data_IF_002230450248
#
_entry.id   IF_002230450248
#
_cell.length_a   1.000
_cell.length_b   1.000
_cell.length_c   1.000
_cell.angle_alpha   90.00
_cell.angle_beta   90.00
_cell.angle_gamma   90.00
#
_symmetry.space_group_name_H-M   'P 1'
#
loop_
_entity.id
_entity.type
_entity.pdbx_description
1 polymer ?
#
# COMPACT_ATOMS: atom_id res chain seq x y z
N UNK A 1 -17.44 3.73 -25.17
CA UNK A 1 -17.69 1.61 -25.04
C UNK A 1 -15.74 1.84 -24.76
N UNK A 2 -15.69 2.35 -23.00
CA UNK A 2 -14.07 2.03 -22.95
C UNK A 2 -14.76 0.50 -21.86
N UNK A 3 -13.55 -0.27 -21.75
CA UNK A 3 -13.27 -1.59 -20.87
C UNK A 3 -12.52 -0.90 -19.94
N UNK A 4 -12.91 -1.16 -18.84
CA UNK A 4 -11.84 -1.16 -17.84
C UNK A 4 -10.54 -2.32 -17.81
N UNK A 5 -9.50 -2.15 -17.98
CA UNK A 5 -8.81 -3.35 -17.40
C UNK A 5 -8.30 -2.75 -15.67
N UNK A 6 -8.67 -3.97 -15.17
CA UNK A 6 -8.36 -4.23 -13.65
C UNK A 6 -7.21 -4.83 -13.19
N UNK A 7 -6.18 -4.04 -12.31
CA UNK A 7 -5.25 -4.81 -11.32
C UNK A 7 -5.79 -6.21 -10.71
N UNK A 8 -5.41 -7.01 -11.20
CA UNK A 8 -5.68 -8.60 -10.49
C UNK A 8 -4.21 -8.72 -9.50
N UNK A 9 -4.13 -7.88 -8.04
CA UNK A 9 -3.92 -8.01 -6.77
C UNK A 9 -4.36 -8.01 -5.75
N UNK A 10 -6.40 -8.22 -5.87
CA UNK A 10 -7.06 -8.31 -4.91
C UNK A 10 -7.05 -9.03 -4.41
N UNK A 11 -6.50 -10.74 -4.89
CA UNK A 11 -7.37 -12.06 -4.23
C UNK A 11 -7.19 -12.54 -3.21
N UNK A 12 -6.04 -11.94 -2.39
CA UNK A 12 -5.54 -12.37 -0.67
C UNK A 12 -6.04 -11.13 0.05
N UNK A 13 -6.41 -10.61 -0.35
CA UNK A 13 -7.17 -9.19 0.34
C UNK A 13 -8.93 -9.20 0.38
N UNK A 14 -9.37 -9.65 -1.05
CA UNK A 14 -10.52 -9.84 -0.77
C UNK A 14 -10.98 -11.10 -0.20
N UNK A 15 -10.03 -12.23 0.41
CA UNK A 15 -10.81 -13.23 0.61
C UNK A 15 -10.85 -12.84 2.37
N UNK A 16 -10.11 -12.08 2.64
CA UNK A 16 -9.65 -12.22 4.19
C UNK A 16 -10.83 -11.00 4.46
N UNK A 17 -11.42 -10.18 3.55
CA UNK A 17 -12.24 -8.86 3.48
C UNK A 17 -13.66 -10.33 3.92
N UNK A 18 -13.62 -10.60 2.61
CA UNK A 18 -14.78 -11.65 2.22
C UNK A 18 -14.76 -12.71 3.98
N UNK A 19 -14.23 -13.28 4.42
CA UNK A 19 -14.02 -14.06 5.73
C UNK A 19 -14.04 -12.93 6.91
N UNK A 20 -13.59 -12.32 6.64
CA UNK A 20 -14.29 -11.16 7.66
C UNK A 20 -15.75 -10.37 7.98
N UNK A 21 -15.94 -10.14 6.72
CA UNK A 21 -17.02 -10.13 6.80
C UNK A 21 -18.39 -11.31 7.14
N UNK A 22 -18.07 -12.17 6.40
CA UNK A 22 -18.58 -13.10 6.98
C UNK A 22 -18.34 -13.62 8.32
N UNK A 23 -17.65 -13.38 9.04
CA UNK A 23 -17.53 -14.02 10.69
C UNK A 23 -18.26 -13.06 10.92
N UNK A 24 -18.24 -11.62 10.85
CA UNK A 24 -19.08 -10.37 11.21
C UNK A 24 -20.55 -11.12 11.19
N UNK A 25 -20.82 -11.27 9.82
CA UNK A 25 -22.44 -11.35 9.42
C UNK A 25 -22.70 -12.82 10.33
N UNK A 26 -22.47 -13.59 10.07
CA UNK A 26 -21.87 -14.87 11.13
C UNK A 26 -22.41 -14.66 12.53
N UNK A 27 -21.56 -14.16 13.22
CA UNK A 27 -21.60 -13.43 14.56
C UNK A 27 -22.73 -12.33 15.11
N UNK A 28 -22.75 -11.54 13.91
CA UNK A 28 -24.36 -10.76 14.52
C UNK A 28 -25.31 -11.36 14.06
N UNK A 29 -25.69 -12.48 13.24
CA UNK A 29 -26.80 -13.47 13.25
C UNK A 29 -26.59 -14.37 14.43
N UNK A 30 -25.58 -14.38 14.46
CA UNK A 30 -26.30 -15.53 16.24
C UNK A 30 -26.41 -14.69 17.38
N UNK A 31 -25.90 -13.27 17.47
CA UNK A 31 -26.01 -12.50 18.59
C UNK A 31 -27.93 -11.85 18.28
N UNK A 32 -28.00 -11.86 17.11
CA UNK A 32 -29.52 -11.55 16.71
C UNK A 32 -30.57 -12.85 17.47
N UNK A 33 -30.07 -13.62 16.42
CA UNK A 33 -30.95 -14.97 17.11
C UNK A 33 -30.99 -15.16 18.50
N UNK A 34 -30.17 -15.07 19.43
CA UNK A 34 -29.87 -15.74 21.03
C UNK A 34 -30.71 -14.28 21.52
N UNK A 35 -31.19 -13.00 20.85
CA UNK A 35 -31.59 -12.15 21.56
C UNK A 35 -33.28 -12.68 21.01
N UNK A 36 -33.35 -12.68 20.05
CA UNK A 36 -34.60 -13.09 19.18
C UNK A 36 -35.36 -14.65 20.33
N UNK A 37 -34.57 -15.15 20.34
CA UNK A 37 -34.37 -16.50 21.68
C UNK A 37 -35.06 -16.11 23.29
N UNK A 38 -34.30 -15.44 23.38
CA UNK A 38 -34.20 -15.01 24.17
C UNK A 38 -35.23 -14.05 24.92
N UNK A 39 -35.42 -13.28 23.83
CA UNK A 39 -36.86 -12.43 24.25
C UNK A 39 -38.58 -13.23 23.93
N UNK A 40 -38.20 -13.81 23.45
CA UNK A 40 -39.59 -15.31 22.92
C UNK A 40 -39.23 -15.95 24.18
N UNK A 41 -38.75 -16.55 24.72
CA UNK A 41 -38.48 -17.49 25.58
C UNK A 41 -38.88 -16.47 27.42
N UNK A 42 -38.68 -15.45 27.27
CA UNK A 42 -39.00 -14.62 28.28
C UNK A 42 -40.74 -14.30 28.53
N UNK A 43 -41.08 -13.63 26.95
CA UNK A 43 -42.58 -13.63 26.85
C UNK A 43 -43.19 -14.59 27.27
N UNK A 44 -42.76 -16.02 26.92
CA UNK A 44 -43.17 -17.27 27.35
C UNK A 44 -43.26 -17.43 28.76
N UNK A 45 -42.22 -17.56 29.28
CA UNK A 45 -42.16 -17.61 31.10
C UNK A 45 -43.20 -16.19 31.60
N UNK A 46 -43.11 -14.85 30.86
CA UNK A 46 -44.43 -13.84 31.59
C UNK A 46 -45.68 -14.71 31.14
N UNK A 47 -46.09 -15.26 30.51
CA UNK A 47 -47.17 -16.10 29.88
C UNK A 47 -47.79 -16.89 30.95
N UNK A 48 -46.75 -18.20 31.28
CA UNK A 48 -46.47 -18.64 32.65
C UNK A 48 -46.50 -18.24 33.74
N UNK A 49 -46.24 -17.11 34.10
CA UNK A 49 -46.04 -16.65 35.51
C UNK A 49 -47.68 -15.89 35.92
N UNK A 50 -48.29 -15.48 34.92
CA UNK A 50 -49.62 -15.52 34.30
C UNK A 50 -50.59 -16.08 35.20
N UNK A 51 -50.59 -17.12 34.51
CA UNK A 51 -51.16 -18.38 34.86
C UNK A 51 -51.13 -18.69 36.06
N UNK A 52 -49.22 -19.04 36.54
CA UNK A 52 -49.42 -19.36 37.62
C UNK A 52 -49.68 -18.61 38.69
N UNK A 53 -49.94 -17.22 38.70
CA UNK A 53 -50.12 -16.27 39.80
C UNK A 53 -51.87 -16.94 39.90
N UNK A 54 -52.15 -16.69 38.80
CA UNK A 54 -54.31 -17.07 38.64
C UNK A 54 -54.82 -18.79 39.53
N UNK A 55 -53.75 -19.60 39.48
CA UNK A 55 -53.63 -20.89 40.23
C UNK A 55 -53.42 -20.47 41.44
N UNK A 56 -52.13 -19.71 41.95
CA UNK A 56 -51.82 -19.38 43.71
C UNK A 56 -53.29 -18.86 44.09
N UNK A 57 -54.01 -17.46 43.75
CA UNK A 57 -55.02 -17.00 44.29
C UNK A 57 -56.60 -17.80 44.00
N UNK A 58 -55.83 -18.54 43.54
CA UNK A 58 -57.80 -19.72 43.36
C UNK A 58 -57.56 -20.80 44.58
N UNK A 59 -56.20 -21.37 44.82
CA UNK A 59 -55.66 -22.15 45.73
C UNK A 59 -55.46 -21.77 46.93
N UNK A 60 -55.34 -20.12 47.33
CA UNK A 60 -55.60 -19.39 48.42
C UNK A 60 -57.44 -19.33 48.74
N UNK A 61 -57.93 -18.96 47.95
CA UNK A 61 -59.47 -18.81 48.34
C UNK A 61 -60.35 -20.19 48.34
N UNK A 62 -59.54 -21.24 47.94
CA UNK A 62 -60.33 -22.30 48.78
C UNK A 62 -59.78 -22.29 49.57
N UNK A 63 -58.51 -22.32 49.95
CA UNK A 63 -58.16 -22.81 51.61
C UNK A 63 -59.00 -21.95 52.44
N UNK A 64 -59.22 -20.62 52.17
CA UNK A 64 -59.72 -19.69 53.27
C UNK A 64 -61.31 -20.48 53.26
N UNK A 65 -62.05 -20.57 52.25
CA UNK A 65 -63.02 -21.35 52.06
C UNK A 65 -63.29 -22.61 53.25
N UNK A 66 -62.63 -23.34 53.25
CA UNK A 66 -62.35 -24.63 54.15
C UNK A 66 -61.48 -24.56 55.28
N UNK A 67 -61.17 -23.36 55.58
CA UNK A 67 -60.93 -22.92 56.92
C UNK A 67 -62.22 -22.40 57.34
N UNK A 68 -62.84 -21.53 56.82
CA UNK A 68 -64.49 -21.09 57.22
C UNK A 68 -65.07 -21.89 57.15
N UNK A 69 -65.63 -23.00 56.28
CA UNK A 69 -66.30 -24.54 56.37
C UNK A 69 -65.69 -25.22 58.12
N UNK A 70 -64.71 -25.62 57.89
CA UNK A 70 -64.36 -26.07 59.47
C UNK A 70 -64.78 -25.22 60.32
N UNK A 71 -64.84 -24.19 60.37
CA UNK A 71 -64.87 -23.31 61.86
C UNK A 71 -66.17 -23.15 61.91
N UNK A 72 -66.89 -23.22 60.93
CA UNK A 72 -68.51 -23.18 61.13
C UNK A 72 -68.87 -24.30 61.70
N UNK A 73 -68.40 -25.85 61.07
CA UNK A 73 -68.80 -27.19 61.78
C UNK A 73 -68.21 -27.16 63.23
N UNK A 74 -67.13 -26.51 63.95
CA UNK A 74 -66.57 -26.52 65.07
C UNK A 74 -67.63 -25.37 66.16
N UNK A 75 -68.62 -24.98 66.01
CA UNK A 75 -69.47 -24.22 67.10
C UNK A 75 -70.49 -24.81 67.62
N UNK A 76 -69.90 -25.24 68.70
CA UNK A 76 -70.51 -26.12 69.99
C UNK A 76 -70.11 -27.45 70.01
N UNK A 77 -70.15 -28.15 71.43
CA UNK A 77 -68.95 -29.43 71.61
C UNK A 77 -70.38 -30.26 70.96
N UNK A 78 -71.34 -30.41 71.06
CA UNK A 78 -72.16 -31.54 70.48
C UNK A 78 -72.15 -31.57 68.65
N UNK A 79 -71.94 -30.40 68.28
CA UNK A 79 -71.67 -30.15 66.64
C UNK A 79 -70.56 -30.66 66.34
N UNK A 80 -69.76 -30.95 66.99
CA UNK A 80 -68.45 -31.49 66.80
C UNK A 80 -68.43 -33.01 66.83
N UNK A 81 -69.17 -33.50 67.91
CA UNK A 81 -69.00 -34.89 67.93
C UNK A 81 -69.83 -34.98 67.28
N UNK A 82 -70.95 -35.02 66.40
CA UNK A 82 -72.16 -34.91 65.31
C UNK A 82 -70.91 -35.39 63.98
N UNK A 83 -70.46 -34.12 63.40
CA UNK A 83 -69.56 -33.78 62.29
C UNK A 83 -68.11 -34.22 61.95
N UNK A 84 -67.95 -34.91 63.32
CA UNK A 84 -66.33 -35.67 63.30
C UNK A 84 -65.66 -35.95 62.48
N UNK A 85 -66.37 -37.29 61.32
CA UNK A 85 -66.29 -37.33 60.07
C UNK A 85 -66.05 -36.23 58.94
N UNK A 86 -67.08 -35.51 58.96
CA UNK A 86 -66.69 -34.42 58.07
C UNK A 86 -65.85 -33.64 58.54
N UNK A 87 -65.19 -33.63 59.73
CA UNK A 87 -64.57 -32.00 60.01
C UNK A 87 -62.78 -32.67 60.11
N UNK A 88 -63.01 -34.16 59.73
CA UNK A 88 -61.67 -34.91 59.40
C UNK A 88 -60.97 -34.88 57.75
N UNK A 89 -62.20 -35.15 57.03
CA UNK A 89 -62.21 -35.10 55.59
C UNK A 89 -61.94 -33.27 55.30
N UNK A 90 -62.11 -32.42 55.86
CA UNK A 90 -62.83 -31.40 55.56
C UNK A 90 -60.75 -30.57 56.04
N UNK A 91 -59.89 -31.30 57.18
CA UNK A 91 -58.72 -31.07 57.77
C UNK A 91 -57.84 -31.47 56.51
N UNK A 92 -58.13 -32.86 56.05
CA UNK A 92 -57.39 -33.47 55.06
C UNK A 92 -57.64 -33.00 53.98
N UNK A 93 -58.59 -32.42 53.20
CA UNK A 93 -58.55 -31.37 51.89
C UNK A 93 -57.73 -30.06 52.31
N UNK A 94 -57.80 -29.62 53.20
CA UNK A 94 -57.57 -28.45 53.66
C UNK A 94 -55.75 -28.65 53.66
N UNK A 95 -55.14 -29.43 54.03
CA UNK A 95 -54.01 -29.95 54.30
C UNK A 95 -53.47 -30.08 53.04
N UNK A 96 -54.01 -31.09 51.93
CA UNK A 96 -53.99 -30.93 50.52
C UNK A 96 -53.92 -29.87 49.92
N UNK A 97 -55.08 -29.13 50.10
CA UNK A 97 -54.77 -27.90 49.13
C UNK A 97 -53.92 -26.91 49.46
N UNK A 98 -52.96 -26.75 51.00
CA UNK A 98 -52.14 -25.97 51.66
C UNK A 98 -51.04 -26.83 50.49
N UNK A 99 -50.70 -28.21 50.64
CA UNK A 99 -49.62 -28.45 50.24
C UNK A 99 -49.41 -27.69 48.54
N UNK A 100 -50.44 -28.21 47.78
CA UNK A 100 -50.48 -27.68 46.69
C UNK A 100 -50.50 -26.33 46.29
N UNK A 101 -50.80 -25.73 47.41
CA UNK A 101 -50.48 -23.67 47.07
C UNK A 101 -49.04 -23.58 47.54
N UNK A 102 -48.17 -24.20 48.54
CA UNK A 102 -46.70 -24.38 48.60
C UNK A 102 -45.82 -24.36 46.96
N UNK A 103 -46.75 -26.05 47.05
CA UNK A 103 -45.86 -26.22 45.04
C UNK A 103 -46.04 -25.26 44.42
N UNK A 104 -47.11 -24.06 44.47
CA UNK A 104 -47.73 -23.24 43.14
C UNK A 104 -46.89 -22.04 43.64
N UNK A 105 -46.89 -21.34 45.01
CA UNK A 105 -46.13 -20.67 45.12
C UNK A 105 -44.64 -20.92 44.83
N UNK A 106 -44.14 -22.04 44.88
CA UNK A 106 -42.55 -21.98 44.73
C UNK A 106 -42.00 -22.15 43.19
N UNK A 107 -43.10 -22.59 42.78
CA UNK A 107 -43.11 -22.58 40.64
C UNK A 107 -43.26 -20.99 40.27
N UNK A 108 -44.40 -20.43 40.88
CA UNK A 108 -44.23 -18.86 40.93
C UNK A 108 -43.10 -17.81 41.17
N UNK A 109 -42.71 -17.84 42.23
CA UNK A 109 -41.10 -17.99 42.29
C UNK A 109 -39.73 -18.45 41.34
N UNK A 110 -39.62 -19.17 41.22
CA UNK A 110 -38.77 -20.39 39.96
C UNK A 110 -39.07 -19.29 38.83
N UNK A 111 -40.64 -18.63 38.03
CA UNK A 111 -40.77 -18.12 36.76
C UNK A 111 -40.53 -16.73 37.19
N UNK A 112 -40.64 -15.93 38.18
CA UNK A 112 -39.86 -14.58 38.05
C UNK A 112 -38.51 -14.67 38.31
N UNK A 113 -37.96 -15.63 38.83
CA UNK A 113 -36.60 -15.94 38.78
C UNK A 113 -36.12 -16.25 37.49
N UNK A 114 -36.67 -16.83 36.66
CA UNK A 114 -36.27 -17.04 35.40
C UNK A 114 -36.49 -15.92 34.33
N UNK A 115 -37.49 -15.08 34.45
CA UNK A 115 -37.45 -13.75 33.69
C UNK A 115 -36.32 -12.71 33.72
N UNK A 116 -35.78 -12.70 35.62
CA UNK A 116 -34.89 -12.14 36.07
C UNK A 116 -33.42 -12.42 35.14
N UNK A 117 -33.61 -13.77 34.64
CA UNK A 117 -32.14 -14.46 34.19
C UNK A 117 -32.38 -13.91 32.58
N UNK A 118 -33.75 -13.86 32.57
CA UNK A 118 -33.61 -13.36 30.85
C UNK A 118 -33.43 -11.93 30.31
N UNK A 119 -33.67 -11.28 31.30
CA UNK A 119 -33.77 -9.63 31.34
C UNK A 119 -31.71 -9.35 31.14
N UNK A 120 -30.95 -9.88 32.28
CA UNK A 120 -30.04 -9.95 32.56
C UNK A 120 -29.13 -10.26 30.91
N UNK A 121 -29.94 -11.84 30.62
CA UNK A 121 -29.06 -12.19 29.61
C UNK A 121 -29.34 -11.13 28.24
N UNK A 122 -30.57 -10.51 28.30
CA UNK A 122 -30.98 -8.88 27.22
C UNK A 122 -29.92 -8.21 27.24
N UNK A 123 -29.51 -7.57 28.37
CA UNK A 123 -29.18 -6.31 28.33
C UNK A 123 -27.57 -6.80 28.10
N UNK A 124 -26.71 -7.96 28.54
CA UNK A 124 -25.34 -8.49 28.50
C UNK A 124 -25.26 -8.44 27.03
N UNK A 125 -25.82 -8.96 26.27
CA UNK A 125 -26.09 -8.78 24.49
C UNK A 125 -26.06 -7.95 23.71
N UNK A 126 -26.64 -6.92 24.51
CA UNK A 126 -26.91 -5.45 23.60
C UNK A 126 -25.95 -4.99 24.41
N UNK A 127 -25.41 -5.21 25.77
CA UNK A 127 -24.13 -4.04 25.72
C UNK A 127 -22.82 -4.42 24.79
N UNK A 128 -22.72 -6.00 24.78
CA UNK A 128 -21.85 -6.86 23.84
C UNK A 128 -21.28 -6.34 22.06
N UNK A 129 -23.10 -6.18 21.74
CA UNK A 129 -23.01 -5.40 20.42
C UNK A 129 -22.66 -4.43 20.42
N UNK A 130 -22.81 -3.27 21.01
CA UNK A 130 -22.14 -1.90 21.33
C UNK A 130 -20.86 -2.18 21.12
N UNK A 131 -20.52 -3.01 22.07
CA UNK A 131 -18.59 -2.50 22.24
C UNK A 131 -18.30 -3.00 20.68
N UNK A 132 -18.98 -4.35 20.31
CA UNK A 132 -18.42 -4.74 19.28
C UNK A 132 -18.48 -3.51 17.84
N UNK A 133 -19.54 -3.03 18.37
CA UNK A 133 -19.42 -1.87 16.88
C UNK A 133 -18.46 -0.54 16.89
N UNK A 134 -18.32 -0.32 18.11
CA UNK A 134 -17.31 0.52 18.77
C UNK A 134 -15.99 0.19 18.12
N UNK A 135 -15.26 -1.11 18.28
CA UNK A 135 -14.10 -2.06 17.78
C UNK A 135 -14.36 -2.03 16.54
N UNK A 136 -15.38 -1.85 16.15
CA UNK A 136 -15.14 -2.11 14.74
C UNK A 136 -15.08 -0.71 14.02
N UNK A 137 -15.59 0.27 14.54
CA UNK A 137 -14.89 1.35 14.02
C UNK A 137 -13.80 2.12 14.11
N UNK A 138 -13.33 2.06 15.82
CA UNK A 138 -12.28 1.87 16.28
C UNK A 138 -11.02 1.32 15.01
N UNK A 139 -11.01 0.39 14.33
CA UNK A 139 -10.46 -0.94 13.73
C UNK A 139 -10.62 0.10 12.12
N UNK A 140 -11.92 0.56 11.50
CA UNK A 140 -11.45 1.23 10.17
C UNK A 140 -10.89 2.64 10.65
N UNK A 141 -10.76 3.26 11.49
CA UNK A 141 -10.13 4.32 11.54
C UNK A 141 -8.96 3.65 11.85
N UNK A 142 -8.56 3.27 12.44
CA UNK A 142 -6.83 3.07 12.11
C UNK A 142 -6.27 2.13 11.16
N UNK A 143 -7.10 1.39 10.31
CA UNK A 143 -6.56 1.13 8.88
C UNK A 143 -6.78 2.11 8.01
N UNK A 144 -7.60 2.75 8.13
CA UNK A 144 -7.87 4.46 7.16
C UNK A 144 -6.20 5.54 7.61
N UNK A 145 -6.33 5.66 8.71
CA UNK A 145 -5.02 6.49 9.07
C UNK A 145 -3.59 5.39 8.98
N UNK A 146 -3.05 4.33 8.49
CA UNK A 146 -2.06 3.52 8.68
C UNK A 146 -2.03 3.69 6.67
N UNK A 147 -3.53 3.46 6.16
CA UNK A 147 -3.32 3.62 4.92
C UNK A 147 -3.11 5.09 4.39
N UNK A 148 -3.45 6.31 5.02
CA UNK A 148 -2.61 7.31 4.59
C UNK A 148 -1.07 7.24 5.14
N UNK A 149 -0.42 7.31 6.44
CA UNK A 149 0.25 6.87 6.38
C UNK A 149 1.52 6.38 5.01
N UNK A 150 0.72 5.02 4.91
CA UNK A 150 1.87 4.56 4.04
C UNK A 150 2.03 5.78 2.71
N UNK A 151 0.74 5.93 2.27
CA UNK A 151 0.83 7.04 1.21
C UNK A 151 1.52 8.48 1.04
N UNK A 152 1.82 8.88 2.53
CA UNK A 152 2.76 9.68 2.99
C UNK A 152 3.84 9.37 2.31
N UNK A 153 4.34 8.41 3.19
CA UNK A 153 5.66 7.47 3.03
C UNK A 153 6.03 7.34 1.76
N UNK A 154 4.85 6.96 0.41
CA UNK A 154 5.54 6.52 -0.77
C UNK A 154 5.60 7.88 -1.46
N UNK A 155 5.04 8.91 -1.18
CA UNK A 155 4.87 10.18 -1.64
C UNK A 155 6.28 11.22 -1.47
N UNK A 156 6.63 10.51 -0.05
CA UNK A 156 8.10 11.22 0.45
C UNK A 156 9.11 10.15 -0.03
N UNK A 157 8.84 8.85 -0.80
CA UNK A 157 9.67 8.18 -1.84
C UNK A 157 9.49 8.02 -3.34
N UNK A 158 8.92 9.16 -3.65
CA UNK A 158 8.99 9.30 -4.97
C UNK A 158 9.73 10.26 -5.85
N UNK A 159 10.86 10.07 -6.39
CA UNK A 159 11.69 10.80 -6.90
C UNK A 159 11.43 12.00 -7.96
N UNK A 160 9.84 12.12 -8.35
CA UNK A 160 8.95 12.91 -8.84
C UNK A 160 8.82 13.97 -7.94
N UNK A 161 8.19 13.70 -6.66
CA UNK A 161 8.07 14.47 -5.29
C UNK A 161 8.92 15.17 -4.71
N UNK A 162 10.16 14.48 -4.82
CA UNK A 162 11.50 14.84 -3.49
C UNK A 162 12.12 15.49 -5.14
N UNK A 163 12.15 15.47 -6.07
CA UNK A 163 12.48 16.81 -7.44
C UNK A 163 12.14 18.04 -6.86
N UNK A 164 10.63 17.69 -7.02
CA UNK A 164 9.63 19.19 -6.48
C UNK A 164 10.12 19.95 -5.49
N UNK A 165 10.14 19.12 -4.49
CA UNK A 165 10.12 19.76 -3.19
C UNK A 165 11.52 19.94 -3.06
N UNK A 166 12.89 19.64 -3.46
CA UNK A 166 14.04 20.11 -2.92
C UNK A 166 14.74 21.05 -4.42
N UNK A 167 13.71 20.47 -5.43
CA UNK A 167 14.52 21.48 -6.80
C UNK A 167 15.49 20.69 -7.33
N UNK A 168 15.64 19.71 -7.44
CA UNK A 168 16.71 19.04 -8.13
C UNK A 168 16.27 18.29 -8.94
N UNK A 169 17.23 17.94 -10.04
CA UNK A 169 17.42 17.14 -10.46
C UNK A 169 17.97 15.56 -10.07
N UNK A 170 17.56 14.52 -10.30
CA UNK A 170 18.17 13.15 -10.14
C UNK A 170 18.92 12.58 -11.45
N UNK A 171 20.27 12.09 -11.29
CA UNK A 171 21.03 11.44 -11.99
C UNK A 171 21.94 10.85 -11.88
N UNK A 172 22.04 9.56 -12.75
CA UNK A 172 22.81 8.38 -12.68
C UNK A 172 23.63 8.56 -13.73
N UNK A 173 25.26 8.28 -13.70
CA UNK A 173 25.56 7.94 -14.81
C UNK A 173 25.93 6.56 -15.40
N UNK A 174 26.00 6.31 -16.32
CA UNK A 174 25.96 4.61 -17.21
C UNK A 174 26.98 4.30 -17.67
N UNK A 175 28.11 5.03 -17.96
CA UNK A 175 29.06 5.08 -18.90
C UNK A 175 30.50 5.03 -18.41
N UNK A 176 31.31 6.20 -17.67
CA UNK A 176 32.31 6.38 -17.28
C UNK A 176 32.94 6.22 -15.76
N UNK A 177 32.16 5.66 -15.04
CA UNK A 177 32.82 5.56 -13.77
C UNK A 177 32.48 4.20 -13.28
N UNK A 178 33.44 3.92 -12.22
CA UNK A 178 33.43 2.59 -11.92
C UNK A 178 32.39 2.22 -10.59
N UNK A 179 31.36 3.23 -10.96
CA UNK A 179 30.01 3.63 -10.56
C UNK A 179 28.40 3.34 -11.60
N UNK A 180 29.07 2.10 -12.27
CA UNK A 180 27.85 1.54 -12.95
C UNK A 180 26.69 1.26 -12.40
N UNK A 181 25.16 1.37 -13.11
CA UNK A 181 24.14 0.37 -12.52
C UNK A 181 25.07 -1.07 -11.79
N UNK A 182 26.00 -1.15 -12.26
CA UNK A 182 27.07 -2.83 -11.85
C UNK A 182 27.89 -2.65 -10.87
N UNK A 183 28.38 -1.45 -10.56
CA UNK A 183 29.07 -1.10 -9.43
C UNK A 183 29.16 -1.53 -8.17
N UNK A 184 30.31 -2.19 -7.47
CA UNK A 184 30.06 -3.55 -6.84
C UNK A 184 28.56 -4.53 -7.07
N UNK A 185 28.62 -4.59 -8.59
CA UNK A 185 27.62 -5.81 -8.46
C UNK A 185 28.26 -6.85 -9.31
N UNK A 186 28.61 -7.86 -8.18
CA UNK A 186 29.64 -9.05 -8.41
C UNK A 186 28.96 -10.08 -9.54
N UNK A 187 27.41 -9.71 -9.65
CA UNK A 187 26.60 -10.51 -10.18
C UNK A 187 26.86 -10.09 -12.02
N UNK A 188 27.29 -9.06 -12.05
CA UNK A 188 27.28 -8.30 -13.26
C UNK A 188 28.40 -8.04 -14.16
N UNK A 189 29.58 -8.54 -15.24
CA UNK A 189 29.99 -8.42 -15.70
C UNK A 189 30.01 -7.12 -17.08
N UNK A 190 30.08 -5.84 -16.51
CA UNK A 190 29.91 -4.66 -17.09
C UNK A 190 30.91 -4.17 -18.30
N UNK A 191 32.18 -5.42 -17.93
CA UNK A 191 33.36 -5.52 -19.19
C UNK A 191 33.39 -5.92 -20.63
N UNK A 192 31.98 -6.38 -20.58
CA UNK A 192 31.49 -7.05 -21.65
C UNK A 192 30.44 -6.39 -22.34
N UNK A 193 29.69 -5.01 -21.62
CA UNK A 193 28.57 -4.24 -22.36
C UNK A 193 29.40 -2.82 -22.47
N UNK A 194 28.90 -2.55 -23.78
CA UNK A 194 29.42 -1.10 -24.61
C UNK A 194 27.97 -0.36 -24.15
N UNK A 195 28.74 0.40 -24.55
CA UNK A 195 27.32 1.90 -24.37
C UNK A 195 25.90 1.89 -24.59
N UNK A 196 25.39 0.83 -25.70
CA UNK A 196 24.12 0.86 -26.10
C UNK A 196 23.52 -0.43 -25.29
N UNK A 197 24.06 -1.47 -24.72
CA UNK A 197 23.78 -2.54 -23.70
C UNK A 197 23.46 -1.72 -22.62
N UNK A 198 24.49 -1.23 -21.74
CA UNK A 198 24.08 0.05 -20.68
C UNK A 198 22.74 0.43 -20.90
N UNK A 199 23.05 1.71 -21.78
CA UNK A 199 21.43 2.09 -21.89
C UNK A 199 20.23 1.45 -22.13
N UNK A 200 20.08 0.53 -22.96
CA UNK A 200 19.58 -0.52 -22.96
C UNK A 200 18.66 -1.56 -21.77
N UNK A 201 19.47 -1.52 -20.70
CA UNK A 201 19.55 -1.98 -19.85
C UNK A 201 18.95 -1.54 -18.92
N UNK A 202 19.16 0.06 -18.91
CA UNK A 202 18.23 1.30 -17.85
C UNK A 202 17.29 1.40 -18.47
N UNK A 203 16.75 1.55 -20.20
CA UNK A 203 15.07 1.60 -20.50
C UNK A 203 14.40 0.66 -20.82
N UNK A 204 14.83 -0.89 -20.58
CA UNK A 204 14.56 -2.04 -20.82
C UNK A 204 14.19 -2.65 -19.46
N UNK A 205 15.03 -2.79 -18.61
CA UNK A 205 15.11 -3.75 -17.26
C UNK A 205 14.22 -2.91 -16.08
N UNK A 206 14.65 -1.47 -15.98
CA UNK A 206 14.40 -0.31 -15.32
C UNK A 206 14.64 -0.83 -13.43
N UNK A 207 16.44 -1.07 -13.76
CA UNK A 207 17.32 -1.94 -12.33
C UNK A 207 17.02 -1.22 -11.40
N UNK A 208 17.61 -1.25 -10.38
CA UNK A 208 17.79 -0.74 -8.94
C UNK A 208 18.73 0.12 -9.29
N UNK A 209 19.02 1.40 -9.46
CA UNK A 209 20.35 2.17 -9.56
C UNK A 209 20.69 2.83 -8.42
N UNK A 210 21.72 3.31 -8.45
CA UNK A 210 22.28 4.60 -7.33
C UNK A 210 22.01 5.84 -8.48
N UNK A 211 21.90 6.73 -7.18
CA UNK A 211 21.48 8.01 -8.20
C UNK A 211 22.37 9.04 -6.96
N UNK A 212 22.55 10.21 -7.86
CA UNK A 212 23.02 11.27 -7.54
C UNK A 212 22.22 12.77 -7.87
N UNK A 213 22.03 13.64 -6.86
CA UNK A 213 20.95 14.72 -7.19
C UNK A 213 22.00 16.12 -7.26
N UNK A 214 21.09 16.77 -8.55
CA UNK A 214 21.67 18.25 -8.88
C UNK A 214 20.70 19.30 -8.34
N UNK A 215 21.41 20.42 -8.11
CA UNK A 215 20.89 21.57 -7.46
C UNK A 215 20.97 22.57 -8.77
N UNK A 216 19.90 23.68 -9.52
CA UNK A 216 19.92 24.51 -10.28
C UNK A 216 20.61 25.71 -9.19
N UNK A 217 20.65 26.01 -7.95
CA UNK A 217 21.24 26.98 -6.99
C UNK A 217 22.39 26.25 -6.45
N UNK A 218 23.17 25.53 -6.81
CA UNK A 218 24.54 25.09 -6.03
C UNK A 218 25.25 24.26 -6.98
N UNK A 219 26.69 24.41 -7.48
CA UNK A 219 27.71 24.09 -7.67
C UNK A 219 28.13 22.47 -7.76
N UNK A 220 27.10 21.88 -7.64
CA UNK A 220 27.21 20.46 -6.42
C UNK A 220 28.45 19.71 -7.60
N UNK A 221 29.25 19.39 -7.26
CA UNK A 221 30.35 17.84 -8.16
C UNK A 221 29.08 16.88 -8.16
N UNK A 222 28.73 16.12 -9.18
CA UNK A 222 28.86 14.97 -9.51
C UNK A 222 29.14 14.41 -10.34
N UNK A 223 29.90 13.01 -10.73
CA UNK A 223 30.24 12.70 -11.85
C UNK A 223 31.81 12.99 -12.13
N UNK A 224 32.62 12.80 -13.07
CA UNK A 224 33.54 13.29 -14.24
C UNK A 224 33.60 14.26 -14.91
N UNK A 225 34.01 15.11 -15.68
CA UNK A 225 33.98 15.68 -16.78
C UNK A 225 33.64 14.51 -17.84
N UNK A 226 32.91 14.83 -19.08
CA UNK A 226 32.67 14.33 -20.24
C UNK A 226 32.04 12.57 -20.36
N UNK A 227 30.82 12.76 -18.77
CA UNK A 227 30.28 11.95 -18.40
C UNK A 227 29.05 11.73 -19.08
N UNK A 228 28.46 10.45 -19.47
CA UNK A 228 27.39 9.91 -19.58
C UNK A 228 26.43 9.18 -18.82
N UNK A 229 25.18 9.65 -18.73
CA UNK A 229 23.87 9.36 -17.91
C UNK A 229 22.77 9.66 -18.33
N UNK A 230 21.85 8.86 -16.98
CA UNK A 230 20.15 9.49 -17.43
C UNK A 230 19.68 10.60 -16.31
N UNK A 231 19.07 11.32 -17.20
CA UNK A 231 18.27 12.22 -16.11
C UNK A 231 16.66 11.04 -15.67
N UNK A 232 16.45 10.86 -14.66
CA UNK A 232 15.08 10.58 -14.08
C UNK A 232 13.78 11.66 -13.76
N UNK A 233 12.71 10.93 -14.02
CA UNK A 233 11.30 11.65 -13.99
C UNK A 233 10.71 10.99 -12.89
N UNK A 234 10.95 9.70 -12.37
CA UNK A 234 10.62 8.85 -11.69
C UNK A 234 11.11 7.52 -11.02
N UNK A 235 10.59 6.88 -10.53
CA UNK A 235 11.07 5.68 -9.66
C UNK A 235 10.68 6.10 -8.28
N UNK A 236 10.99 5.29 -7.04
CA UNK A 236 11.12 4.96 -5.49
C UNK A 236 12.08 5.38 -5.23
N UNK A 237 12.42 6.07 -4.13
CA UNK A 237 14.15 6.05 -3.55
C UNK A 237 13.53 4.91 -2.37
N UNK A 238 14.32 4.30 -1.91
CA UNK A 238 14.60 3.11 -1.17
C UNK A 238 15.28 3.64 -0.27
N UNK A 239 16.35 4.85 -0.13
CA UNK A 239 16.94 5.06 0.64
C UNK A 239 17.77 6.61 0.19
N UNK A 240 18.71 6.71 1.29
CA UNK A 240 19.82 7.87 0.66
C UNK A 240 20.53 7.67 1.63
N UNK A 241 21.68 8.51 1.34
CA UNK A 241 23.25 9.08 2.11
C UNK A 241 23.43 10.51 1.66
N UNK A 242 23.62 11.57 2.86
CA UNK A 242 24.38 12.32 2.14
C UNK A 242 25.76 12.43 1.61
N UNK A 243 26.19 11.12 1.88
CA UNK A 243 27.80 11.21 1.15
C UNK A 243 27.44 9.30 0.46
N UNK A 244 28.54 9.19 -0.07
CA UNK A 244 28.71 7.86 -0.46
C UNK A 244 27.80 6.88 0.03
N UNK A 245 26.54 5.92 -0.24
CA UNK A 245 25.35 5.10 0.98
C UNK A 245 26.45 3.42 0.97
N UNK A 246 27.59 3.42 0.01
CA UNK A 246 28.26 2.06 0.42
C UNK A 246 27.19 1.00 -0.09
N UNK A 247 26.35 1.48 -0.98
CA UNK A 247 25.25 1.00 -1.46
C UNK A 247 26.07 -0.79 -2.58
N UNK A 248 25.37 -1.85 -2.65
CA UNK A 248 26.06 -2.66 -3.29
C UNK A 248 24.77 -3.66 -3.74
N UNK A 249 25.09 -4.00 -5.34
CA UNK A 249 24.05 -4.45 -6.09
C UNK A 249 23.83 -6.14 -6.16
N UNK A 250 22.78 -6.40 -5.42
CA UNK A 250 22.66 -8.23 -5.57
C UNK A 250 21.89 -8.44 -6.51
N UNK A 251 21.59 -7.92 -7.24
CA UNK A 251 20.82 -8.61 -8.68
C UNK A 251 21.06 -7.33 -9.94
N UNK A 252 19.76 -7.55 -10.57
CA UNK A 252 19.11 -6.49 -11.38
C UNK A 252 17.94 -5.24 -10.87
N UNK A 253 17.33 -5.75 -10.51
CA UNK A 253 16.37 -4.96 -9.22
C UNK A 253 16.76 -5.02 -7.80
N UNK A 254 17.60 -5.33 -6.83
CA UNK A 254 17.84 -5.64 -6.05
C UNK A 254 19.35 -5.24 -5.52
N UNK A 255 19.17 -3.89 -4.76
CA UNK A 255 20.32 -3.09 -4.21
C UNK A 255 20.60 -3.12 -2.55
N UNK A 256 21.52 -3.84 -1.70
CA UNK A 256 21.33 -3.10 -0.31
C UNK A 256 21.87 -1.80 -0.15
N UNK A 257 20.92 -1.54 1.12
CA UNK A 257 20.91 -0.29 1.39
C UNK A 257 20.42 -0.40 3.20
N UNK A 258 21.80 0.29 3.68
CA UNK A 258 22.07 0.26 5.16
C UNK A 258 20.40 0.40 6.03
N UNK A 259 19.57 -0.07 6.46
CA UNK A 259 18.16 -0.01 7.11
C UNK A 259 18.09 1.27 7.65
N UNK A 260 18.95 1.94 8.54
CA UNK A 260 19.39 3.37 8.64
C UNK A 260 18.63 4.18 7.83
N UNK A 261 19.33 4.22 6.63
CA UNK A 261 19.65 5.13 5.38
C UNK A 261 17.98 4.93 4.43
N UNK A 262 17.59 4.57 4.83
CA UNK A 262 16.15 3.58 4.60
C UNK A 262 14.85 4.70 4.66
N UNK A 263 14.77 5.54 5.67
CA UNK A 263 13.43 6.35 6.30
C UNK A 263 13.42 8.14 4.94
N UNK A 264 11.98 7.91 4.95
CA UNK A 264 11.97 9.11 4.11
C UNK A 264 12.75 10.65 4.51
N UNK A 265 13.18 10.39 6.03
CA UNK A 265 13.66 11.67 6.54
C UNK A 265 15.61 11.37 6.23
N UNK A 266 15.66 10.06 5.96
CA UNK A 266 17.27 9.90 5.56
C UNK A 266 17.48 10.38 4.35
N UNK A 267 16.24 10.02 3.17
CA UNK A 267 16.38 10.87 1.91
C UNK A 267 16.08 12.29 1.73
N UNK A 268 15.15 12.90 2.45
CA UNK A 268 15.49 14.20 2.73
C UNK A 268 16.68 14.88 3.20
N UNK A 269 17.43 14.18 4.21
CA UNK A 269 18.64 14.53 4.90
C UNK A 269 20.25 14.37 3.65
N UNK A 270 19.33 13.36 2.97
CA UNK A 270 20.76 13.00 1.80
C UNK A 270 20.38 14.27 0.72
N UNK A 271 19.57 14.74 0.32
CA UNK A 271 19.44 15.93 -0.27
C UNK A 271 19.45 17.04 -0.14
N UNK A 272 19.05 17.54 1.06
CA UNK A 272 18.94 18.92 1.78
C UNK A 272 20.63 19.21 2.29
N UNK A 273 21.97 18.12 2.16
CA UNK A 273 22.53 18.44 2.62
C UNK A 273 23.37 19.89 2.46
N UNK A 274 23.62 20.44 3.18
CA UNK A 274 24.37 21.73 2.68
C UNK A 274 25.84 21.62 1.57
N UNK A 275 25.50 21.93 0.83
CA UNK A 275 27.08 21.52 -0.61
C UNK A 275 27.82 23.10 0.12
N UNK A 276 29.11 22.60 0.83
CA UNK A 276 30.27 23.52 0.84
C UNK A 276 30.41 24.37 1.92
N UNK A 277 29.96 22.73 3.55
CA UNK A 277 29.82 23.51 4.73
C UNK A 277 31.39 22.94 5.66
N UNK A 278 31.88 22.62 5.66
CA UNK A 278 33.39 22.25 5.58
C UNK A 278 34.49 21.56 5.10
N UNK A 279 36.02 21.52 5.82
CA UNK A 279 36.94 21.50 5.02
C UNK A 279 37.68 20.42 4.12
N UNK A 280 36.38 19.71 3.62
CA UNK A 280 36.55 18.58 2.47
C UNK A 280 35.37 18.93 1.52
N UNK A 281 34.58 19.77 1.44
CA UNK A 281 33.63 20.40 0.87
C UNK A 281 33.87 20.42 -0.68
N UNK A 282 35.31 19.50 -1.60
CA UNK A 282 35.36 19.26 -3.05
C UNK A 282 35.28 18.49 -3.36
N UNK A 283 34.85 17.45 -3.15
CA UNK A 283 34.50 15.69 -3.79
C UNK A 283 33.79 15.05 -3.61
N UNK A 284 32.65 15.73 -2.47
CA UNK A 284 31.19 15.12 -2.17
C UNK A 284 30.10 14.79 -3.04
N UNK A 285 29.66 13.76 -3.41
CA UNK A 285 28.13 13.59 -4.07
C UNK A 285 27.56 12.75 -2.68
N UNK A 286 26.32 12.99 -3.13
CA UNK A 286 24.75 12.11 -2.26
C UNK A 286 24.87 10.75 -3.05
N UNK A 287 24.52 9.81 -2.45
CA UNK A 287 24.02 8.74 -3.01
C UNK A 287 22.49 8.16 -2.34
N UNK A 288 21.49 8.26 -3.47
CA UNK A 288 20.26 7.73 -3.43
C UNK A 288 20.04 6.20 -3.82
N UNK A 289 19.13 5.52 -3.88
CA UNK A 289 18.85 4.22 -4.59
C UNK A 289 17.52 4.41 -5.23
N UNK A 290 17.36 4.41 -6.06
CA UNK A 290 16.31 4.40 -6.93
C UNK A 290 15.69 2.90 -7.38
N UNK A 291 14.20 2.26 -7.29
CA UNK A 291 14.10 0.85 -8.06
C UNK A 291 12.85 1.69 -9.38
N UNK A 292 13.19 0.71 -10.02
CA UNK A 292 12.19 1.34 -11.05
C UNK A 292 12.09 2.88 -11.75
N UNK A 293 13.31 3.03 -12.08
CA UNK A 293 13.45 4.29 -12.53
C UNK A 293 12.73 4.14 -13.91
N UNK A 294 12.23 5.66 -13.74
CA UNK A 294 11.57 6.47 -15.05
C UNK A 294 12.71 7.63 -15.54
N UNK A 295 13.41 6.87 -16.56
CA UNK A 295 14.35 7.97 -17.52
C UNK A 295 13.38 8.55 -18.49
N UNK A 296 14.24 10.13 -18.14
CA UNK A 296 13.64 11.44 -18.52
C UNK A 296 14.37 11.39 -20.14
N UNK A 297 15.88 11.10 -19.73
CA UNK A 297 16.53 11.42 -21.33
C UNK A 297 17.56 10.78 -21.19
N UNK A 298 18.98 10.58 -21.31
CA UNK A 298 20.21 10.79 -21.32
C UNK A 298 20.78 11.77 -21.23
N UNK A 299 21.59 11.86 -20.97
CA UNK A 299 22.63 13.42 -20.43
C UNK A 299 24.04 13.07 -20.98
N UNK A 300 24.78 14.18 -21.68
CA UNK A 300 26.23 14.39 -21.30
C UNK A 300 26.78 15.61 -20.54
N UNK A 301 27.60 15.36 -19.97
CA UNK A 301 28.34 16.46 -19.03
C UNK A 301 29.17 17.00 -19.71
N UNK A 302 29.31 18.27 -19.88
CA UNK A 302 30.44 19.26 -20.80
C UNK A 302 31.87 19.23 -20.24
N UNK A 303 32.72 18.84 -20.92
CA UNK A 303 34.24 19.10 -20.10
C UNK A 303 34.82 20.26 -20.55
N UNK A 304 34.10 21.42 -21.18
CA UNK A 304 34.97 23.04 -20.89
C UNK A 304 34.11 23.72 -20.65
N UNK A 305 34.45 24.93 -20.35
CA UNK A 305 33.60 26.51 -20.47
C UNK A 305 33.57 26.63 -22.06
N UNK A 306 34.07 25.79 -23.30
CA UNK A 306 34.15 26.40 -24.47
C UNK A 306 32.56 25.75 -24.94
N UNK A 307 31.69 26.15 -23.92
CA UNK A 307 30.70 26.63 -24.79
C UNK A 307 30.68 27.88 -25.23
N UNK A 308 30.26 28.04 -26.76
CA UNK A 308 30.14 29.19 -27.10
C UNK A 308 29.56 30.02 -26.40
N UNK A 309 29.93 31.18 -26.48
CA UNK A 309 28.97 32.45 -25.39
C UNK A 309 27.97 32.84 -26.11
N UNK A 310 27.71 32.43 -27.11
CA UNK A 310 26.54 32.99 -28.24
C UNK A 310 25.69 31.31 -28.41
N UNK A 311 25.40 30.82 -27.32
CA UNK A 311 24.56 29.54 -27.13
C UNK A 311 23.36 30.31 -26.63
N UNK A 312 22.78 31.16 -27.51
CA UNK A 312 21.44 31.66 -27.44
C UNK A 312 20.30 30.29 -28.29
N UNK A 313 19.54 30.48 -27.05
CA UNK A 313 18.19 29.41 -27.35
C UNK A 313 18.03 29.29 -28.88
N UNK A 314 17.76 28.50 -29.69
CA UNK A 314 17.42 28.07 -31.02
C UNK A 314 18.77 28.48 -32.57
N UNK A 315 19.80 28.95 -31.70
CA UNK A 315 20.62 28.71 -32.80
C UNK A 315 21.53 27.25 -32.72
N UNK A 316 21.40 26.88 -34.40
CA UNK A 316 22.40 26.10 -34.63
C UNK A 316 23.88 26.00 -33.92
N UNK A 317 24.47 25.13 -32.82
CA UNK A 317 25.75 24.70 -32.46
C UNK A 317 26.50 23.55 -33.15
N UNK A 318 27.55 23.98 -33.52
CA UNK A 318 28.27 23.19 -33.78
C UNK A 318 29.36 22.94 -33.14
N UNK A 319 29.61 21.42 -32.11
CA UNK A 319 30.51 21.65 -31.17
C UNK A 319 32.11 21.37 -32.45
N UNK A 320 33.41 22.01 -31.23
CA UNK A 320 34.68 22.02 -31.48
C UNK A 320 34.94 20.83 -32.39
N UNK A 321 36.11 20.68 -33.08
CA UNK A 321 36.26 19.37 -33.34
C UNK A 321 37.06 18.74 -32.31
N UNK A 322 36.66 18.64 -30.92
CA UNK A 322 37.66 17.68 -30.44
C UNK A 322 36.45 16.97 -30.06
N UNK A 323 35.32 17.25 -30.00
CA UNK A 323 34.04 16.08 -29.98
C UNK A 323 34.23 15.06 -31.73
N UNK A 324 35.18 14.15 -31.07
CA UNK A 324 35.34 13.11 -32.07
C UNK A 324 34.27 12.40 -32.52
N UNK A 325 34.24 11.14 -33.66
CA UNK A 325 33.55 10.46 -33.67
C UNK A 325 33.15 9.67 -33.12
N UNK A 326 33.41 9.12 -31.61
CA UNK A 326 32.86 8.45 -30.71
C UNK A 326 31.59 8.85 -29.92
N UNK A 327 31.50 10.33 -29.52
CA UNK A 327 30.25 11.22 -29.45
C UNK A 327 29.52 11.28 -29.84
N UNK A 328 30.07 11.82 -31.23
CA UNK A 328 28.59 11.67 -33.09
C UNK A 328 28.18 10.01 -32.64
N UNK A 329 28.74 9.04 -32.41
CA UNK A 329 28.30 8.03 -32.40
C UNK A 329 27.53 7.12 -31.14
N UNK A 330 27.76 7.76 -30.28
CA UNK A 330 26.94 7.49 -28.96
C UNK A 330 25.42 8.98 -29.07
N UNK A 331 25.47 9.88 -29.78
CA UNK A 331 24.36 10.78 -30.00
C UNK A 331 23.48 9.98 -31.04
N UNK A 332 24.16 8.85 -31.89
CA UNK A 332 23.46 8.75 -33.07
C UNK A 332 23.03 6.92 -32.58
N UNK A 333 23.15 6.58 -31.58
CA UNK A 333 22.38 5.44 -30.54
C UNK A 333 21.37 5.89 -29.63
N UNK A 334 21.89 7.26 -29.00
CA UNK A 334 20.75 7.66 -28.43
C UNK A 334 19.66 7.80 -29.42
N UNK A 335 19.71 8.69 -30.09
CA UNK A 335 18.47 8.98 -31.10
C UNK A 335 17.84 7.64 -31.49
N UNK A 336 18.34 6.58 -31.74
CA UNK A 336 17.53 5.01 -32.49
C UNK A 336 16.81 4.68 -31.21
N UNK A 337 16.98 4.72 -30.07
CA UNK A 337 16.24 4.76 -29.11
C UNK A 337 14.58 5.50 -28.91
N UNK A 338 14.91 6.56 -29.60
CA UNK A 338 14.02 7.85 -29.43
C UNK A 338 14.05 8.69 -27.86
N UNK A 339 15.20 8.36 -27.23
CA UNK A 339 15.49 8.62 -25.75
C UNK A 339 16.02 10.22 -26.32
N UNK A 340 15.33 11.29 -25.27
CA UNK A 340 15.40 12.55 -25.16
C UNK A 340 17.09 12.72 -24.65
N UNK A 341 18.06 13.43 -25.36
CA UNK A 341 19.30 14.16 -25.23
C UNK A 341 19.40 14.92 -24.30
N UNK A 342 19.91 15.25 -23.34
CA UNK A 342 20.23 16.37 -22.66
C UNK A 342 21.70 16.64 -22.63
N UNK A 343 22.11 17.89 -22.16
CA UNK A 343 23.12 18.08 -21.75
C UNK A 343 23.26 18.71 -20.25
N UNK A 344 24.26 18.82 -19.79
CA UNK A 344 24.59 19.21 -18.39
C UNK A 344 25.79 20.21 -18.39
N UNK A 345 25.95 21.10 -18.40
CA UNK A 345 27.22 21.96 -18.14
C UNK A 345 27.54 22.50 -17.22
N UNK A 346 28.87 22.00 -16.67
CA UNK A 346 29.84 21.90 -16.47
C UNK A 346 29.88 22.26 -14.65
N UNK A 347 29.51 23.06 -14.55
CA UNK A 347 29.10 23.65 -12.83
C UNK A 347 27.60 22.49 -12.25
N UNK A 348 27.17 21.85 -13.35
CA UNK A 348 26.12 20.91 -12.77
C UNK A 348 24.41 22.01 -12.58
N UNK A 349 24.34 23.50 -12.78
CA UNK A 349 23.54 24.04 -12.19
C UNK A 349 22.32 24.18 -13.57
N UNK A 350 22.85 24.07 -14.86
CA UNK A 350 21.95 23.82 -16.05
C UNK A 350 21.83 22.38 -17.26
N UNK A 351 20.57 22.14 -17.14
CA UNK A 351 19.97 20.93 -18.27
C UNK A 351 19.55 21.55 -19.13
N UNK A 352 19.64 21.19 -20.44
CA UNK A 352 18.85 21.83 -21.28
C UNK A 352 19.35 20.32 -22.80
N UNK A 353 17.95 20.64 -22.99
CA UNK A 353 17.36 19.53 -24.10
C UNK A 353 17.97 19.90 -25.74
N UNK A 354 18.68 18.32 -26.05
CA UNK A 354 19.75 18.99 -27.23
C UNK A 354 18.29 18.65 -28.63
N UNK A 355 17.59 19.25 -29.73
CA UNK A 355 16.82 18.66 -30.51
C UNK A 355 17.82 19.19 -31.69
N UNK A 356 16.69 18.96 -33.01
CA UNK A 356 17.37 18.87 -34.11
C UNK A 356 18.70 18.77 -34.45
N UNK A 357 18.77 16.89 -34.50
CA UNK A 357 20.23 16.75 -34.24
C UNK A 357 20.53 16.54 -36.15
N UNK A 358 21.85 16.66 -36.30
CA UNK A 358 22.13 16.72 -38.26
C UNK A 358 23.19 15.84 -37.42
N UNK A 359 23.43 14.48 -37.55
CA UNK A 359 24.73 13.28 -37.15
C UNK A 359 25.58 13.73 -38.68
N UNK A 360 25.01 14.19 -39.85
CA UNK A 360 26.23 14.35 -41.09
C UNK A 360 26.68 15.47 -40.89
N UNK A 361 26.08 16.74 -40.38
CA UNK A 361 26.93 17.62 -40.63
C UNK A 361 27.23 18.57 -39.31
N UNK A 362 27.23 17.68 -37.68
CA UNK A 362 27.29 17.50 -36.51
C UNK A 362 26.57 18.62 -36.00
N UNK A 363 25.57 19.19 -35.95
CA UNK A 363 25.01 20.16 -35.37
C UNK A 363 24.07 19.77 -34.38
N UNK A 364 23.45 20.66 -33.76
CA UNK A 364 22.51 20.61 -33.11
C UNK A 364 21.81 21.70 -32.58
N UNK A 365 20.50 22.02 -31.76
CA UNK A 365 19.63 23.34 -31.33
C UNK A 365 19.92 22.82 -29.91
N UNK A 366 19.43 23.89 -28.82
CA UNK A 366 19.43 23.63 -27.59
C UNK A 366 18.08 24.55 -27.03
N UNK A 367 17.48 24.07 -26.50
CA UNK A 367 15.93 24.73 -25.23
C UNK A 367 16.89 25.90 -24.22
N UNK A 368 15.89 26.60 -23.83
CA UNK A 368 16.03 26.98 -22.46
C UNK A 368 16.81 25.83 -21.83
N UNK A 369 17.11 26.72 -20.31
CA UNK A 369 17.53 25.71 -19.07
C UNK A 369 16.10 25.31 -18.62
N UNK A 370 16.32 23.98 -18.29
CA UNK A 370 15.08 23.13 -17.80
C UNK A 370 15.13 23.62 -16.22
N UNK A 371 13.95 23.70 -15.60
CA UNK A 371 13.67 23.72 -14.59
C UNK A 371 13.30 21.55 -13.96
N UNK A 372 13.96 21.66 -12.61
CA UNK A 372 13.23 19.88 -12.06
C UNK A 372 11.96 19.76 -12.07
N UNK A 373 10.95 20.93 -12.14
CA UNK A 373 9.81 20.32 -11.60
C UNK A 373 8.99 20.46 -13.60
N UNK A 374 10.16 20.95 -14.37
CA UNK A 374 9.57 21.07 -15.80
C UNK A 374 9.58 19.93 -16.57
N UNK A 375 10.75 18.66 -16.14
CA UNK A 375 11.51 17.70 -16.05
C UNK A 375 10.47 16.28 -16.48
N UNK A 376 10.37 16.95 -15.18
CA UNK A 376 8.84 15.44 -14.34
C UNK A 376 7.23 15.93 -15.47
N UNK A 377 7.29 16.68 -16.05
CA UNK A 377 6.34 16.91 -16.15
C UNK A 377 5.91 17.48 -18.26
N UNK A 378 6.88 16.98 -18.22
CA UNK A 378 7.22 17.01 -20.26
C UNK A 378 6.57 16.60 -20.90
N UNK A 379 5.59 17.09 -21.81
CA UNK A 379 4.34 16.83 -22.62
C UNK A 379 4.60 15.65 -23.63
N UNK A 380 4.10 14.49 -24.01
CA UNK A 380 3.92 14.26 -25.25
C UNK A 380 5.03 13.06 -26.36
N UNK A 381 6.39 13.77 -25.42
CA UNK A 381 7.38 13.03 -26.60
C UNK A 381 7.97 11.70 -25.85
N UNK A 382 7.84 12.34 -24.39
CA UNK A 382 8.95 11.37 -23.15
C UNK A 382 8.22 10.28 -22.72
N UNK A 383 6.50 9.97 -23.14
CA UNK A 383 5.71 8.98 -22.74
C UNK A 383 6.06 7.67 -24.28
N UNK A 384 6.80 8.10 -25.41
CA UNK A 384 6.86 7.35 -26.31
C UNK A 384 8.27 6.05 -25.74
N UNK A 385 8.86 6.60 -24.99
CA UNK A 385 9.60 5.02 -24.48
C UNK A 385 9.47 4.84 -23.39
N UNK A 386 8.28 5.03 -23.03
CA UNK A 386 7.54 4.34 -21.77
C UNK A 386 6.28 3.72 -22.36
N UNK A 387 6.16 3.53 -24.02
CA UNK A 387 5.47 2.29 -24.26
C UNK A 387 6.03 1.39 -23.87
N UNK A 388 5.09 0.08 -24.01
CA UNK A 388 5.77 -1.41 -23.83
C UNK A 388 6.13 -2.03 -25.01
N UNK A 389 6.53 -1.30 -26.10
CA UNK A 389 7.02 -1.65 -27.94
C UNK A 389 8.53 -1.22 -27.14
N UNK A 390 8.77 -0.01 -26.76
CA UNK A 390 9.91 0.46 -26.35
C UNK A 390 10.87 -0.07 -25.75
N UNK A 391 10.22 -0.28 -24.72
CA UNK A 391 10.59 -0.88 -23.12
C UNK A 391 11.37 -2.39 -24.00
N UNK A 392 10.24 -3.33 -24.25
CA UNK A 392 10.06 -4.48 -25.41
C UNK A 392 11.75 -4.61 -26.32
N UNK A 393 11.46 -3.51 -27.15
CA UNK A 393 12.64 -3.63 -27.99
C UNK A 393 13.93 -3.70 -27.22
N UNK A 394 13.80 -2.59 -26.88
CA UNK A 394 15.19 -1.88 -25.49
C UNK A 394 16.03 -3.51 -24.85
N UNK A 395 14.61 -4.55 -24.09
CA UNK A 395 14.95 -5.82 -23.29
C UNK A 395 15.56 -6.83 -24.53
N UNK A 396 14.76 -6.43 -25.54
CA UNK A 396 15.33 -7.87 -27.13
C UNK A 396 16.50 -7.46 -26.97
N UNK A 397 17.11 -6.43 -27.28
CA UNK A 397 18.14 -6.13 -27.82
C UNK A 397 19.07 -6.68 -26.87
N UNK A 398 19.27 -6.67 -25.59
CA UNK A 398 20.21 -6.77 -24.56
C UNK A 398 19.64 -8.54 -23.32
N UNK A 399 18.67 -8.87 -23.82
CA UNK A 399 18.29 -10.46 -22.84
C UNK A 399 19.68 -11.15 -23.30
N UNK A 400 19.66 -11.60 -24.20
CA UNK A 400 20.61 -12.15 -24.25
C UNK A 400 22.04 -12.14 -23.57
N UNK A 401 22.31 -10.88 -23.48
CA UNK A 401 23.64 -10.28 -22.35
C UNK A 401 23.19 -10.03 -21.10
N UNK A 402 21.84 -9.84 -20.65
CA UNK A 402 21.43 -9.47 -19.80
C UNK A 402 20.66 -10.57 -18.93
N UNK A 403 20.01 -11.77 -19.33
CA UNK A 403 19.21 -12.54 -19.22
C UNK A 403 19.89 -13.55 -17.69
N UNK A 404 20.89 -13.58 -17.51
CA UNK A 404 22.06 -13.83 -16.30
C UNK A 404 21.74 -12.81 -15.32
N UNK A 405 21.00 -12.42 -15.31
CA UNK A 405 21.28 -11.07 -13.98
C UNK A 405 19.62 -10.92 -13.77
N UNK A 406 18.80 -12.04 -14.49
CA UNK A 406 17.37 -12.18 -13.92
C UNK A 406 17.35 -13.05 -12.65
N UNK A 407 16.07 -12.87 -11.83
CA UNK A 407 15.41 -14.53 -11.83
C UNK A 407 14.74 -15.32 -12.65
N UNK A 408 14.81 -16.15 -12.46
CA UNK A 408 13.95 -17.61 -13.20
C UNK A 408 12.85 -17.24 -13.54
N UNK A 409 11.83 -16.69 -12.22
CA UNK A 409 10.89 -15.72 -12.56
C UNK A 409 10.65 -14.61 -13.29
N UNK A 410 11.70 -13.86 -13.43
CA UNK A 410 11.71 -13.01 -14.45
C UNK A 410 12.54 -13.38 -15.93
N UNK A 411 13.09 -14.26 -15.94
CA UNK A 411 12.84 -15.17 -17.17
C UNK A 411 12.31 -15.34 -18.02
N UNK A 412 11.22 -16.85 -17.55
CA UNK A 412 10.13 -17.34 -17.60
C UNK A 412 9.07 -15.91 -18.00
N UNK A 413 8.83 -14.67 -17.40
CA UNK A 413 8.15 -13.61 -17.86
C UNK A 413 8.66 -12.90 -19.14
N UNK A 414 9.62 -12.80 -19.23
CA UNK A 414 9.94 -11.70 -20.24
C UNK A 414 10.47 -12.78 -21.43
N UNK A 415 9.84 -14.26 -21.35
CA UNK A 415 10.28 -15.62 -22.35
C UNK A 415 8.88 -15.63 -22.85
N UNK A 416 8.13 -15.67 -21.82
CA UNK A 416 6.35 -15.32 -22.26
C UNK A 416 5.99 -14.36 -22.87
N UNK A 417 6.40 -12.71 -22.68
CA UNK A 417 6.13 -11.38 -23.34
C UNK A 417 6.47 -11.88 -24.70
N UNK A 418 8.08 -12.23 -24.89
CA UNK A 418 8.79 -12.51 -26.12
C UNK A 418 7.81 -13.25 -27.12
N UNK A 419 7.20 -14.45 -26.80
CA UNK A 419 6.14 -14.99 -27.38
C UNK A 419 4.85 -14.78 -27.90
N UNK A 420 4.82 -13.06 -27.19
CA UNK A 420 3.10 -12.81 -27.06
C UNK A 420 3.64 -11.47 -28.60
N UNK A 421 4.93 -10.92 -28.73
CA UNK A 421 5.21 -10.16 -29.28
C UNK A 421 5.27 -10.52 -31.26
N UNK A 422 5.61 -11.60 -31.00
CA UNK A 422 5.83 -12.45 -32.44
C UNK A 422 4.00 -12.39 -33.11
N UNK A 423 3.00 -13.23 -32.35
CA UNK A 423 2.05 -13.05 -32.50
C UNK A 423 0.86 -12.02 -32.65
N UNK A 424 1.58 -10.96 -32.12
CA UNK A 424 0.62 -10.05 -32.97
C UNK A 424 1.61 -9.21 -34.09
N UNK A 425 2.37 -9.80 -34.62
CA UNK A 425 2.59 -8.94 -36.48
C UNK A 425 2.06 -10.11 -36.83
N UNK A 426 1.41 -11.18 -36.86
CA UNK A 426 0.85 -11.67 -37.74
C UNK A 426 -0.97 -11.46 -38.25
N UNK A 427 -1.41 -10.17 -37.43
CA UNK A 427 -2.46 -9.80 -37.64
C UNK A 427 -2.69 -8.63 -38.36
N UNK A 428 -1.65 -7.98 -38.57
CA UNK A 428 -2.06 -6.97 -39.80
C UNK A 428 -1.37 -7.08 -41.26
N UNK A 429 -2.13 -7.69 -41.69
CA UNK A 429 -1.78 -8.29 -43.29
C UNK A 429 -3.46 -8.69 -43.81
N UNK A 430 -4.29 -7.77 -43.51
CA UNK A 430 -5.58 -7.65 -44.71
C UNK A 430 -6.01 -6.47 -45.14
#
# INVERSE_FOLDING_TARGET
MEQKIGMEQSGENDHYKEFAEGRKRFAGEIGERTLDVAKEGKEDKERDLEMAQQHVEAYKKKAEQLRDAIDAKKRGLIAKIINYKQLKELRKDLSRNEDVLREREEEQQWRTEMIGYYDRLIEEEEQMGELMEEAYADNALFDEAKKQELIMEEQGRSVMEQAKKHNVFFVSDIVTADWKPSANNYVIDTKKLDFEDQLNIVLGFEPTIAVSTLSPDSPNRTFGTGAWGVLLAGGRIVGGAESDAGTVAKGLRSRYIDPRRRSVKAIDAAIERPWGGGKEASTSYNELVVEKPEVAGVYFKLESEDIPQDMQQGKEITLPKNYGDMWWGQVGQIMKTGTPLFVIERNNNTVRMIYDVDLENRSFKMTPAYDPENLTNMPGVYKQHTDEAHRRDAVGKVFDKASHLLTEEEREQHEREKDKGDASNFINVY
#
